data_IF_786965654874
#
_entry.id   IF_786965654874
#
_cell.length_a   1.000
_cell.length_b   1.000
_cell.length_c   1.000
_cell.angle_alpha   90.00
_cell.angle_beta   90.00
_cell.angle_gamma   90.00
#
_symmetry.space_group_name_H-M   'P 1'
#
loop_
_entity.id
_entity.type
_entity.pdbx_description
1 polymer ?
#
# COMPACT_ATOMS: atom_id res chain seq x y z
N UNK A 1 10.12 -3.54 -40.59
CA UNK A 1 8.95 -3.38 -39.50
C UNK A 1 9.16 -2.36 -39.05
N UNK A 2 7.58 -1.95 -38.96
CA UNK A 2 6.86 -0.69 -38.50
C UNK A 2 6.32 -0.96 -37.70
N UNK A 3 6.56 -0.04 -36.60
CA UNK A 3 5.96 -0.07 -35.06
C UNK A 3 5.27 1.30 -34.65
N UNK A 4 4.16 1.20 -34.73
CA UNK A 4 3.02 2.92 -33.76
C UNK A 4 2.63 2.05 -32.63
N UNK A 5 3.26 3.13 -31.86
CA UNK A 5 2.80 3.44 -30.29
C UNK A 5 1.54 4.47 -29.93
N UNK A 6 0.61 4.30 -29.45
CA UNK A 6 -0.23 5.25 -28.85
C UNK A 6 -0.45 4.77 -27.33
N UNK A 7 -0.16 6.41 -27.05
CA UNK A 7 0.05 6.24 -25.17
C UNK A 7 -1.82 6.83 -25.07
N UNK A 8 -2.42 5.31 -24.09
CA UNK A 8 -3.74 5.68 -23.91
C UNK A 8 -3.84 6.02 -22.32
N UNK A 9 -3.04 5.54 -21.57
CA UNK A 9 -2.87 6.41 -20.27
C UNK A 9 -1.95 6.69 -19.54
N UNK A 10 -1.46 7.67 -18.69
CA UNK A 10 -0.21 8.00 -18.29
C UNK A 10 -0.52 8.37 -17.02
N UNK A 11 0.37 7.75 -15.80
CA UNK A 11 -0.20 8.33 -14.59
C UNK A 11 1.46 8.90 -13.84
N UNK A 12 1.52 9.81 -13.44
CA UNK A 12 2.54 10.42 -12.62
C UNK A 12 2.95 9.22 -11.06
N UNK A 13 4.35 9.12 -10.98
CA UNK A 13 4.26 8.08 -9.65
C UNK A 13 3.38 8.70 -8.50
N UNK A 14 3.30 8.12 -7.43
CA UNK A 14 2.40 8.96 -6.50
C UNK A 14 2.89 8.55 -4.84
N UNK A 15 3.20 9.81 -4.19
CA UNK A 15 4.30 9.41 -3.35
C UNK A 15 3.24 9.62 -1.86
N UNK A 16 3.23 8.05 -0.91
CA UNK A 16 1.80 8.38 -0.78
C UNK A 16 2.60 9.73 0.68
N UNK A 17 1.30 9.74 2.12
CA UNK A 17 1.60 10.51 2.74
C UNK A 17 2.64 9.87 4.01
N UNK A 18 3.64 10.44 4.18
CA UNK A 18 4.58 9.97 5.27
C UNK A 18 3.70 9.38 7.04
N UNK A 19 3.05 10.38 7.32
CA UNK A 19 2.41 9.86 8.48
C UNK A 19 1.79 8.86 8.18
N UNK A 20 1.10 8.85 7.15
CA UNK A 20 0.11 7.38 6.99
C UNK A 20 1.32 5.90 7.12
N UNK A 21 2.44 6.10 6.40
CA UNK A 21 3.25 4.94 6.12
C UNK A 21 4.17 4.71 7.63
N UNK A 22 4.25 6.06 8.21
CA UNK A 22 4.85 5.52 9.57
C UNK A 22 3.73 4.80 10.50
N UNK A 23 2.56 5.35 10.49
CA UNK A 23 1.62 4.42 11.19
C UNK A 23 1.73 2.94 10.63
N UNK A 24 1.54 2.77 9.97
CA UNK A 24 1.68 1.33 9.22
C UNK A 24 2.75 0.54 9.18
N UNK A 25 4.18 1.28 9.25
CA UNK A 25 5.39 1.10 9.94
C UNK A 25 5.10 0.68 11.34
N UNK A 26 5.08 1.55 12.09
CA UNK A 26 4.73 1.72 13.70
C UNK A 26 3.82 0.16 14.02
N UNK A 27 2.41 -0.03 13.68
CA UNK A 27 1.89 -0.59 13.70
C UNK A 27 1.87 -2.09 13.52
N UNK A 28 3.08 -2.25 12.29
CA UNK A 28 3.60 -3.68 12.07
C UNK A 28 4.77 -4.25 13.07
N UNK A 29 5.58 -2.85 13.52
CA UNK A 29 6.64 -3.61 14.89
C UNK A 29 5.73 -3.60 15.73
N UNK A 30 5.07 -2.53 16.44
CA UNK A 30 4.50 -3.42 17.64
C UNK A 30 3.59 -4.64 17.78
N UNK A 31 3.46 -4.86 16.58
CA UNK A 31 2.84 -6.34 16.69
C UNK A 31 4.27 -7.46 16.79
N UNK A 32 6.14 -7.22 16.57
CA UNK A 32 7.10 -8.05 16.70
C UNK A 32 6.89 -8.20 14.91
N UNK A 33 6.37 -7.42 14.18
CA UNK A 33 5.77 -7.96 12.81
C UNK A 33 7.27 -7.55 11.88
N UNK A 34 7.96 -8.04 11.39
CA UNK A 34 9.08 -7.43 10.19
C UNK A 34 8.43 -6.38 9.27
N UNK A 35 9.06 -5.18 8.83
CA UNK A 35 8.40 -4.57 7.75
C UNK A 35 9.40 -3.68 7.05
N UNK A 36 8.99 -3.64 6.01
CA UNK A 36 9.79 -2.80 4.72
C UNK A 36 9.02 -1.82 3.74
N UNK A 37 9.37 -1.00 3.71
CA UNK A 37 9.08 0.15 2.83
C UNK A 37 9.20 0.26 1.43
N UNK A 38 8.53 0.11 0.56
CA UNK A 38 8.45 -0.77 -0.87
C UNK A 38 7.53 -0.11 -1.43
N UNK A 39 8.23 0.26 -2.90
CA UNK A 39 7.39 0.79 -3.96
C UNK A 39 6.30 -0.02 -4.50
N UNK A 40 5.13 0.24 -4.94
CA UNK A 40 4.18 -0.67 -6.07
C UNK A 40 4.61 -0.38 -7.19
N UNK A 41 4.50 -1.45 -8.05
CA UNK A 41 4.80 -1.45 -9.26
C UNK A 41 3.51 -1.64 -9.78
N UNK A 42 2.50 -1.61 -9.74
CA UNK A 42 1.16 -1.72 -10.07
C UNK A 42 0.20 -0.90 -9.54
N UNK A 43 -0.37 -0.33 -10.91
CA UNK A 43 -1.91 1.02 -10.48
C UNK A 43 -2.87 0.11 -9.04
N UNK A 44 -3.45 0.67 -8.61
CA UNK A 44 -4.20 0.61 -7.13
C UNK A 44 -4.93 2.26 -7.38
N UNK A 45 -6.16 2.04 -6.57
CA UNK A 45 -6.89 2.83 -6.16
C UNK A 45 -6.47 4.14 -5.32
N UNK A 46 -5.98 3.22 -4.18
CA UNK A 46 -4.94 4.30 -3.33
C UNK A 46 -4.42 5.25 -4.14
N UNK A 47 -3.73 4.93 -4.97
CA UNK A 47 -3.29 6.39 -6.26
C UNK A 47 -4.09 7.70 -6.54
N UNK A 48 -5.72 7.28 -6.57
CA UNK A 48 -6.20 7.69 -7.06
C UNK A 48 -6.98 8.39 -5.66
N UNK A 49 -7.28 8.00 -4.54
CA UNK A 49 -7.26 8.36 -3.36
C UNK A 49 -6.36 9.29 -2.51
N UNK A 50 -5.21 8.96 -2.74
CA UNK A 50 -4.00 10.12 -2.45
C UNK A 50 -4.09 11.60 -2.92
N UNK A 51 -4.72 11.59 -4.32
CA UNK A 51 -4.93 13.19 -4.53
C UNK A 51 -6.43 13.31 -3.81
N UNK A 52 -7.04 13.27 -2.85
CA UNK A 52 -7.93 14.20 -2.47
C UNK A 52 -8.10 13.74 -0.76
N UNK A 53 -7.05 13.16 -0.16
CA UNK A 53 -7.00 12.57 1.21
C UNK A 53 -5.22 11.64 1.28
N UNK A 54 -4.80 12.05 2.85
CA UNK A 54 -3.82 11.24 3.57
C UNK A 54 -3.74 9.68 3.31
N UNK A 55 -2.91 9.15 2.28
CA UNK A 55 -3.00 7.64 1.84
C UNK A 55 -1.91 6.91 2.05
N UNK A 56 -1.77 5.50 2.23
CA UNK A 56 -0.94 4.77 2.02
C UNK A 56 -1.72 3.25 1.69
N UNK A 57 -0.72 2.37 1.38
CA UNK A 57 -0.96 0.81 1.62
C UNK A 57 -0.22 0.00 2.49
N UNK A 58 -1.16 -1.55 2.37
CA UNK A 58 -0.01 -2.42 3.59
C UNK A 58 -0.37 -3.27 2.63
N UNK A 59 1.03 -4.19 2.64
CA UNK A 59 0.83 -4.73 1.20
C UNK A 59 1.50 -6.22 2.06
N UNK A 60 0.98 -7.42 1.71
CA UNK A 60 1.71 -8.72 2.30
C UNK A 60 2.36 -9.48 1.53
N UNK A 61 3.12 -10.28 1.80
CA UNK A 61 4.08 -11.32 0.95
C UNK A 61 3.45 -12.16 0.41
N UNK A 62 3.65 -12.10 -0.89
CA UNK A 62 2.93 -13.22 -2.10
C UNK A 62 4.14 -14.63 -2.05
N UNK A 63 3.53 -15.75 -1.94
CA UNK A 63 4.32 -16.77 -2.10
C UNK A 63 5.11 -16.83 -3.83
N UNK A 64 6.73 -16.88 -3.49
CA UNK A 64 7.87 -16.68 -4.39
C UNK A 64 7.77 -15.49 -5.04
N UNK A 65 6.77 -14.49 -4.54
CA UNK A 65 7.11 -13.51 -5.15
C UNK A 65 6.24 -13.15 -6.38
N UNK A 66 4.69 -14.24 -6.35
CA UNK A 66 4.25 -13.74 -7.81
C UNK A 66 2.94 -12.85 -7.70
N UNK A 67 2.85 -12.03 -8.23
CA UNK A 67 1.94 -10.99 -8.46
C UNK A 67 0.66 -11.13 -9.76
N UNK A 68 -0.36 -10.78 -10.07
CA UNK A 68 -1.15 -10.71 -11.13
C UNK A 68 -0.67 -11.81 -11.86
N UNK A 69 -0.99 -13.04 -11.13
CA UNK A 69 -1.07 -14.03 -12.31
C UNK A 69 -1.98 -15.14 -11.26
N UNK A 70 -2.77 -16.35 -11.96
CA UNK A 70 -3.93 -17.00 -11.27
C UNK A 70 -2.74 -17.86 -10.27
N UNK A 71 -1.40 -18.29 -10.20
CA UNK A 71 -1.13 -19.01 -9.10
C UNK A 71 -0.68 -17.95 -8.14
N UNK A 72 -0.65 -16.42 -7.82
CA UNK A 72 -0.95 -16.06 -6.41
C UNK A 72 -1.44 -16.29 -5.54
N UNK A 73 -0.64 -16.49 -4.50
CA UNK A 73 -1.00 -16.89 -2.98
C UNK A 73 -0.26 -16.61 -2.34
N UNK A 74 -0.98 -15.53 -1.01
CA UNK A 74 -0.07 -15.24 0.12
C UNK A 74 -0.74 -16.81 1.62
N UNK A 75 0.52 -17.18 2.35
CA UNK A 75 0.05 -17.73 3.46
C UNK A 75 -0.78 -17.30 4.18
N UNK A 76 -1.33 -18.38 4.99
CA UNK A 76 -2.49 -17.64 6.01
C UNK A 76 -2.02 -16.85 7.27
N UNK A 77 -0.66 -17.01 7.58
CA UNK A 77 0.09 -16.21 8.68
C UNK A 77 -0.11 -14.78 8.09
N UNK A 78 0.26 -14.77 6.65
CA UNK A 78 0.06 -13.19 6.55
C UNK A 78 -0.60 -12.78 5.98
N UNK A 79 -1.31 -13.03 5.44
CA UNK A 79 -2.79 -12.75 5.80
C UNK A 79 -4.04 -11.88 6.80
N UNK A 80 -3.17 -12.81 8.38
CA UNK A 80 -3.42 -12.87 9.14
C UNK A 80 -3.37 -11.64 9.63
N UNK A 81 -1.42 -11.31 9.67
CA UNK A 81 -0.71 -10.32 10.18
C UNK A 81 -0.97 -9.22 9.49
N UNK A 82 -1.40 -9.23 8.17
CA UNK A 82 -1.25 -8.20 7.23
C UNK A 82 -3.10 -7.28 7.82
N UNK A 83 -4.05 -7.91 7.90
CA UNK A 83 -5.28 -8.04 7.98
C UNK A 83 -5.23 -7.34 9.86
N UNK A 84 -4.55 -7.47 10.27
CA UNK A 84 -4.37 -6.96 12.13
C UNK A 84 -3.22 -5.91 11.84
N UNK A 85 -2.48 -5.42 11.00
CA UNK A 85 -1.95 -4.43 11.13
C UNK A 85 -2.95 -3.25 10.19
N UNK A 86 -3.64 -3.46 9.39
CA UNK A 86 -4.86 -2.95 8.77
C UNK A 86 -5.60 -2.56 9.89
N UNK A 87 -6.04 -3.43 10.38
CA UNK A 87 -7.36 -3.13 11.42
C UNK A 87 -6.47 -2.18 12.53
N UNK A 88 -5.62 -2.10 12.95
CA UNK A 88 -4.65 -0.91 13.75
C UNK A 88 -4.61 0.30 13.18
N UNK A 89 -4.17 0.40 11.89
CA UNK A 89 -4.18 1.28 11.23
C UNK A 89 -5.40 2.47 11.11
N UNK A 90 -6.57 1.33 10.72
CA UNK A 90 -7.87 2.26 10.52
C UNK A 90 -8.11 2.75 11.74
N UNK A 91 -7.96 1.76 12.85
CA UNK A 91 -8.32 2.25 14.60
C UNK A 91 -7.71 3.52 14.73
N UNK A 92 -6.37 3.98 14.27
CA UNK A 92 -5.55 5.03 14.97
C UNK A 92 -5.63 6.44 14.18
N UNK A 93 -5.96 5.83 12.64
CA UNK A 93 -6.41 6.98 11.50
C UNK A 93 -8.02 7.71 12.09
N UNK A 94 -8.92 6.30 12.55
CA UNK A 94 -9.89 7.40 12.93
C UNK A 94 -10.10 8.09 13.99
N UNK A 95 -8.89 8.13 14.93
CA UNK A 95 -9.05 8.87 16.03
C UNK A 95 -7.69 10.23 15.50
N UNK A 96 -6.87 9.69 14.71
CA UNK A 96 -6.01 11.07 14.59
C UNK A 96 -6.98 12.21 13.81
N UNK A 97 -6.65 13.24 13.81
CA UNK A 97 -6.70 14.53 13.03
C UNK A 97 -5.50 15.05 12.29
N UNK A 98 -5.30 14.74 10.82
CA UNK A 98 -4.45 15.59 9.99
C UNK A 98 -5.11 17.11 10.15
N UNK A 99 -4.21 17.86 10.15
CA UNK A 99 -4.01 19.53 9.68
C UNK A 99 -3.76 19.27 8.44
N UNK A 100 -4.97 20.00 7.44
CA UNK A 100 -4.05 20.07 6.33
C UNK A 100 -3.15 21.31 5.64
N UNK A 101 -2.57 20.34 4.93
CA UNK A 101 -0.83 21.28 4.36
C UNK A 101 -2.22 22.42 3.45
N UNK A 102 -1.31 23.83 4.26
CA UNK A 102 -2.12 24.92 3.36
C UNK A 102 -1.05 25.07 2.25
#
# INVERSE_FOLDING_TARGET
>A
LLVETECLSRFAPVVFDDRVVEIVERSAQQRGLSVKRLPSGAGHDAQMLARVCPSAMVFTPSVRGISHNPAEITADEDLIAGCQVLCDVMLELAATTFEEAK
#
